data_IF_051825203281
#
_entry.id   IF_051825203281
#
_cell.length_a   1.000
_cell.length_b   1.000
_cell.length_c   1.000
_cell.angle_alpha   90.00
_cell.angle_beta   90.00
_cell.angle_gamma   90.00
#
_symmetry.space_group_name_H-M   'P 1'
#
loop_
_entity.id
_entity.type
_entity.pdbx_description
1 polymer ?
#
# COMPACT_ATOMS: atom_id res chain seq x y z
N UNK A 1 18.77 39.68 -23.94
CA UNK A 1 19.34 39.86 -22.02
C UNK A 1 18.48 38.33 -22.17
N UNK A 2 18.84 37.29 -21.84
CA UNK A 2 18.85 35.99 -21.75
C UNK A 2 18.36 35.35 -19.94
N UNK A 3 17.35 36.17 -19.80
CA UNK A 3 17.09 35.54 -18.30
C UNK A 3 17.65 34.07 -17.95
N UNK A 4 18.73 33.34 -17.25
CA UNK A 4 18.30 32.11 -16.42
C UNK A 4 17.54 31.92 -14.88
N UNK A 5 16.48 31.08 -15.62
CA UNK A 5 15.85 30.73 -14.68
C UNK A 5 16.53 29.83 -13.85
N UNK A 6 17.00 30.36 -12.12
CA UNK A 6 17.56 29.22 -11.18
C UNK A 6 16.23 27.86 -11.23
N UNK A 7 17.35 26.64 -11.42
CA UNK A 7 16.88 25.56 -11.45
C UNK A 7 15.72 25.32 -9.77
N UNK A 8 14.50 25.67 -9.44
CA UNK A 8 14.11 25.46 -8.07
C UNK A 8 15.03 23.94 -8.19
N UNK A 9 15.35 23.58 -6.81
CA UNK A 9 15.31 22.25 -5.96
C UNK A 9 14.10 22.05 -5.79
N UNK A 10 13.27 21.48 -6.35
CA UNK A 10 11.63 21.15 -5.53
C UNK A 10 11.92 19.71 -6.38
N UNK A 11 12.93 19.05 -6.21
CA UNK A 11 12.60 17.51 -6.39
C UNK A 11 12.99 16.81 -5.23
N UNK A 12 11.87 16.31 -4.13
CA UNK A 12 12.14 15.64 -2.88
C UNK A 12 12.73 14.32 -3.37
N UNK A 13 13.55 13.95 -4.09
CA UNK A 13 13.87 13.05 -4.63
C UNK A 13 15.14 12.70 -3.31
N UNK A 14 15.87 13.39 -3.17
CA UNK A 14 16.88 13.44 -2.00
C UNK A 14 16.39 13.49 -0.34
N UNK A 15 14.84 13.46 0.09
CA UNK A 15 14.18 14.04 1.44
C UNK A 15 14.24 12.50 2.19
N UNK A 16 15.22 12.51 3.09
CA UNK A 16 15.25 11.31 4.04
C UNK A 16 14.01 11.07 4.70
N UNK A 17 13.54 10.42 4.48
CA UNK A 17 12.44 9.86 5.61
C UNK A 17 13.14 10.10 7.09
N UNK A 18 12.58 10.80 8.51
CA UNK A 18 13.11 10.93 9.62
C UNK A 18 13.27 9.22 9.95
N UNK A 19 13.92 9.16 11.21
CA UNK A 19 14.40 8.00 11.84
C UNK A 19 14.36 6.27 11.48
N UNK A 20 14.41 6.74 9.87
CA UNK A 20 14.77 5.42 8.98
C UNK A 20 16.61 5.68 10.00
N UNK A 21 16.81 3.96 9.99
CA UNK A 21 18.16 3.62 10.41
C UNK A 21 18.87 4.02 9.33
N UNK A 22 20.13 4.49 9.47
CA UNK A 22 21.17 4.09 8.20
C UNK A 22 22.34 3.21 7.94
N UNK A 23 22.86 3.17 7.36
CA UNK A 23 24.53 2.61 7.39
C UNK A 23 25.46 4.07 6.97
N UNK A 24 26.74 3.53 7.45
CA UNK A 24 27.82 4.89 7.13
C UNK A 24 27.58 5.73 5.93
N UNK A 25 27.27 4.67 4.94
CA UNK A 25 27.30 5.17 3.16
C UNK A 25 25.57 6.38 3.04
N UNK A 26 24.90 6.41 3.88
CA UNK A 26 23.96 6.76 3.46
C UNK A 26 22.54 6.29 3.34
N UNK A 27 22.97 4.54 3.05
CA UNK A 27 21.26 3.79 2.86
C UNK A 27 21.18 3.45 3.82
N UNK A 28 19.30 3.18 3.76
CA UNK A 28 18.50 2.14 4.62
C UNK A 28 18.98 0.97 5.01
N UNK A 29 19.54 0.84 6.49
CA UNK A 29 19.90 -0.54 7.09
C UNK A 29 18.68 -1.15 7.16
N UNK A 30 18.95 -2.07 6.08
CA UNK A 30 17.74 -3.15 6.05
C UNK A 30 17.81 -4.24 7.11
N UNK A 31 18.82 -4.16 7.92
CA UNK A 31 18.93 -5.38 8.62
C UNK A 31 18.81 -4.79 10.38
N UNK A 32 18.88 -3.47 10.61
CA UNK A 32 18.05 -2.78 11.53
C UNK A 32 16.89 -3.37 12.27
N UNK A 33 16.87 -3.26 13.83
CA UNK A 33 15.96 -4.16 14.26
C UNK A 33 14.65 -3.21 13.77
N UNK A 34 13.41 -3.72 13.85
CA UNK A 34 12.06 -3.42 13.57
C UNK A 34 11.70 -2.24 14.44
N UNK A 35 11.47 -0.60 14.08
CA UNK A 35 10.99 -0.01 14.61
C UNK A 35 9.84 -0.15 16.16
N UNK A 36 9.85 0.34 17.31
CA UNK A 36 8.94 0.02 18.02
C UNK A 36 8.21 0.73 18.41
N UNK A 37 7.07 1.36 18.65
CA UNK A 37 6.17 2.79 19.54
C UNK A 37 6.73 2.50 21.28
N UNK A 38 6.48 3.59 21.77
CA UNK A 38 6.39 3.70 23.02
C UNK A 38 5.52 2.16 23.95
N UNK A 39 4.81 2.02 23.00
CA UNK A 39 4.22 0.97 23.88
C UNK A 39 4.42 -0.33 23.24
N UNK A 40 5.45 -0.32 22.88
CA UNK A 40 6.70 -1.66 22.22
C UNK A 40 5.83 -2.43 21.26
N UNK A 41 4.74 -1.85 20.90
CA UNK A 41 3.86 -2.62 19.16
C UNK A 41 5.27 -2.10 18.28
N UNK A 42 5.42 -2.73 17.53
CA UNK A 42 5.91 -2.72 15.91
C UNK A 42 5.03 -1.41 15.57
N UNK A 43 6.07 -0.55 14.92
CA UNK A 43 5.43 1.19 14.14
C UNK A 43 5.70 0.79 12.82
N UNK A 44 4.17 0.73 11.93
CA UNK A 44 4.02 0.60 10.79
C UNK A 44 3.79 2.29 9.95
N UNK A 45 4.29 3.24 10.85
CA UNK A 45 4.08 4.83 10.19
C UNK A 45 5.13 4.91 9.12
N UNK A 46 4.65 5.00 8.11
CA UNK A 46 5.60 5.24 6.61
C UNK A 46 4.70 5.32 5.77
N UNK A 47 5.49 5.15 4.42
CA UNK A 47 5.08 5.15 2.90
C UNK A 47 5.04 3.73 2.74
N UNK A 48 4.18 3.01 2.48
CA UNK A 48 4.11 1.68 1.81
C UNK A 48 3.41 1.38 0.26
N UNK A 49 3.91 0.56 -0.09
CA UNK A 49 3.83 0.11 -1.76
C UNK A 49 3.73 -1.19 -1.96
N UNK A 50 2.55 -1.83 -2.88
CA UNK A 50 2.68 -3.13 -3.12
C UNK A 50 3.06 -3.42 -4.51
N UNK A 51 4.61 -4.04 -3.98
CA UNK A 51 5.98 -4.07 -4.90
C UNK A 51 4.70 -5.14 -6.16
N UNK A 52 3.79 -5.90 -5.91
CA UNK A 52 3.41 -7.12 -7.15
C UNK A 52 1.78 -6.32 -7.58
N UNK A 53 1.42 -5.56 -7.34
CA UNK A 53 0.53 -4.64 -7.84
C UNK A 53 -0.73 -5.66 -8.31
N UNK A 54 -0.92 -6.71 -7.81
CA UNK A 54 -1.82 -8.39 -7.84
C UNK A 54 -2.95 -8.25 -8.01
N UNK A 55 -4.03 -7.75 -9.44
CA UNK A 55 -5.47 -8.24 -8.85
C UNK A 55 -5.55 -9.59 -8.84
N UNK A 56 -4.79 -10.52 -9.04
CA UNK A 56 -4.87 -11.85 -8.91
C UNK A 56 -3.91 -12.49 -7.77
N UNK A 57 -4.89 -12.30 -6.50
CA UNK A 57 -4.29 -13.00 -5.44
C UNK A 57 -3.37 -14.55 -6.02
N UNK A 58 -3.86 -15.42 -6.67
CA UNK A 58 -3.28 -16.57 -7.05
C UNK A 58 -1.52 -16.39 -7.90
N UNK A 59 -1.12 -15.25 -7.64
CA UNK A 59 0.34 -14.84 -8.30
C UNK A 59 1.15 -15.03 -7.08
N UNK A 60 0.65 -15.41 -6.19
CA UNK A 60 1.79 -15.80 -4.52
C UNK A 60 1.69 -17.26 -4.46
N UNK A 61 0.82 -17.92 -4.56
CA UNK A 61 0.69 -19.53 -4.76
C UNK A 61 1.93 -20.24 -5.19
N UNK A 62 2.62 -20.99 -4.57
CA UNK A 62 2.95 -22.31 -5.23
C UNK A 62 2.50 -22.94 -6.28
N UNK A 63 3.59 -23.58 -7.16
CA UNK A 63 3.18 -24.62 -8.34
C UNK A 63 2.09 -25.35 -7.38
N UNK A 64 1.33 -25.97 -7.93
CA UNK A 64 0.05 -26.38 -7.40
C UNK A 64 -1.17 -26.46 -6.46
N UNK A 65 -0.84 -25.15 -5.91
CA UNK A 65 -1.47 -24.88 -4.61
C UNK A 65 -2.75 -23.64 -5.62
N UNK A 66 -4.11 -23.80 -4.69
CA UNK A 66 -4.83 -23.02 -5.55
C UNK A 66 -5.63 -22.16 -4.59
N UNK A 67 -6.41 -21.26 -5.02
CA UNK A 67 -6.56 -20.72 -4.09
C UNK A 67 -8.13 -21.19 -2.97
N UNK A 68 -7.91 -21.25 -1.78
CA UNK A 68 -8.32 -22.12 -0.67
C UNK A 68 -9.71 -21.49 -0.43
N UNK A 69 -10.81 -21.56 -1.80
CA UNK A 69 -12.20 -21.53 -1.40
C UNK A 69 -13.06 -21.97 -0.63
N UNK A 70 -14.08 -21.69 -0.36
CA UNK A 70 -15.56 -22.93 0.26
C UNK A 70 -15.82 -22.99 -0.91
N UNK A 71 -17.02 -23.89 -1.05
CA UNK A 71 -17.69 -23.91 -2.12
C UNK A 71 -18.78 -22.49 -2.38
N UNK A 72 -19.27 -22.14 -1.13
CA UNK A 72 -20.19 -20.82 -1.63
C UNK A 72 -18.92 -19.43 -2.36
N UNK A 73 -17.90 -19.57 -1.46
CA UNK A 73 -17.26 -18.06 -1.92
C UNK A 73 -16.54 -18.79 -3.50
N UNK A 74 -16.45 -19.72 -4.10
CA UNK A 74 -16.16 -20.71 -5.47
C UNK A 74 -17.23 -20.26 -6.26
N UNK A 75 -18.32 -20.27 -6.03
CA UNK A 75 -19.52 -20.30 -6.42
C UNK A 75 -19.67 -18.65 -7.10
N UNK A 76 -19.37 -17.82 -6.02
CA UNK A 76 -19.81 -16.62 -5.92
C UNK A 76 -18.54 -15.37 -6.83
N UNK A 77 -17.26 -16.72 -6.64
CA UNK A 77 -16.03 -16.01 -7.80
C UNK A 77 -16.36 -16.48 -8.83
N UNK A 78 -16.69 -17.30 -9.20
CA UNK A 78 -17.02 -17.93 -10.79
C UNK A 78 -18.37 -16.79 -11.33
N UNK A 79 -19.36 -16.97 -10.64
CA UNK A 79 -20.65 -15.72 -11.36
C UNK A 79 -19.90 -14.61 -11.22
N UNK A 80 -19.17 -13.32 -10.33
CA UNK A 80 -18.54 -12.46 -10.17
C UNK A 80 -17.42 -12.12 -11.76
N UNK A 81 -17.06 -13.56 -11.99
CA UNK A 81 -15.88 -13.45 -13.31
C UNK A 81 -16.87 -13.82 -14.44
N UNK A 82 -17.68 -14.56 -14.79
CA UNK A 82 -18.84 -14.44 -15.79
C UNK A 82 -19.39 -13.39 -16.08
N UNK A 83 -19.68 -12.26 -15.38
CA UNK A 83 -20.61 -11.36 -15.28
C UNK A 83 -19.87 -10.14 -15.20
N UNK A 84 -18.30 -9.97 -15.51
CA UNK A 84 -17.30 -8.58 -15.43
C UNK A 84 -16.98 -7.89 -13.92
N UNK A 85 -17.70 -8.75 -13.03
CA UNK A 85 -17.68 -8.15 -11.34
C UNK A 85 -18.30 -6.62 -11.52
N UNK A 86 -19.55 -6.40 -12.46
CA UNK A 86 -20.43 -5.73 -12.39
C UNK A 86 -20.52 -4.98 -10.41
N UNK A 87 -21.05 -5.73 -10.06
CA UNK A 87 -21.13 -5.13 -8.61
C UNK A 87 -20.32 -4.69 -7.90
N UNK A 88 -19.01 -4.87 -8.46
CA UNK A 88 -17.98 -3.75 -7.60
C UNK A 88 -18.27 -2.53 -7.49
N UNK A 89 -17.48 -1.94 -5.94
CA UNK A 89 -18.13 -0.60 -6.12
C UNK A 89 -18.07 0.44 -6.63
N UNK A 90 -16.46 0.65 -7.32
CA UNK A 90 -15.87 1.17 -8.37
C UNK A 90 -16.75 1.16 -9.61
N UNK A 91 -17.55 0.41 -10.42
CA UNK A 91 -18.67 0.33 -11.18
C UNK A 91 -19.80 1.22 -11.06
N UNK A 92 -19.61 2.16 -9.43
CA UNK A 92 -21.15 3.24 -9.37
C UNK A 92 -20.39 3.91 -9.19
N UNK A 93 -18.80 4.45 -8.91
CA UNK A 93 -18.08 5.72 -8.72
C UNK A 93 -18.05 5.84 -7.06
N UNK A 94 -18.34 4.31 -6.49
CA UNK A 94 -18.35 4.42 -5.07
C UNK A 94 -16.94 3.83 -4.58
N UNK A 95 -16.12 4.21 -3.73
CA UNK A 95 -14.41 3.35 -2.96
C UNK A 95 -14.61 1.79 -3.17
N UNK A 96 -13.66 1.63 -3.72
CA UNK A 96 -13.72 0.03 -3.94
C UNK A 96 -12.80 -0.32 -2.29
N UNK A 97 -13.36 -1.57 -1.80
CA UNK A 97 -12.87 -2.46 -1.08
C UNK A 97 -11.37 -2.29 -0.43
N UNK A 98 -11.09 -2.01 0.38
CA UNK A 98 -9.85 -2.42 1.71
C UNK A 98 -8.64 -3.48 0.93
N UNK A 99 -9.36 -4.57 0.42
CA UNK A 99 -7.93 -5.30 0.20
C UNK A 99 -8.10 -5.53 -1.01
N UNK A 100 -8.67 -4.93 -2.08
CA UNK A 100 -7.93 -4.28 -3.33
C UNK A 100 -7.18 -3.32 -3.28
N UNK A 101 -7.53 -2.06 -2.39
CA UNK A 101 -6.75 -0.98 -2.64
C UNK A 101 -5.41 -1.79 -2.26
N UNK A 102 -5.07 -1.89 -0.78
CA UNK A 102 -3.70 -2.64 -0.31
C UNK A 102 -2.98 -3.23 -1.65
N UNK A 103 -3.52 -4.25 -2.63
CA UNK A 103 -2.93 -4.47 -3.69
C UNK A 103 -2.30 -3.66 -5.07
N UNK A 104 -2.91 -2.26 -4.80
CA UNK A 104 -2.77 -1.79 -5.93
C UNK A 104 -0.89 -1.32 -5.63
N UNK A 105 -0.75 -0.43 -7.02
CA UNK A 105 1.00 -0.63 -7.20
C UNK A 105 0.84 1.02 -6.61
N UNK A 106 -0.07 1.46 -5.90
CA UNK A 106 0.17 2.86 -5.52
C UNK A 106 0.22 3.20 -4.09
N UNK A 107 1.25 4.23 -4.14
CA UNK A 107 1.55 4.45 -2.39
C UNK A 107 0.41 4.14 -1.39
N UNK A 108 0.73 3.85 0.34
CA UNK A 108 -0.33 4.05 1.15
C UNK A 108 0.75 4.55 1.71
N UNK A 109 0.03 6.08 2.95
CA UNK A 109 0.40 6.35 4.35
C UNK A 109 0.22 5.52 5.21
N UNK A 110 0.81 4.78 6.18
CA UNK A 110 0.44 4.48 7.33
C UNK A 110 0.76 5.61 8.80
N UNK A 111 -0.40 6.49 9.46
CA UNK A 111 0.15 6.95 10.38
C UNK A 111 -0.49 6.42 11.61
N UNK A 112 0.43 6.15 12.65
CA UNK A 112 0.56 5.51 14.13
C UNK A 112 0.58 6.88 15.47
N UNK A 113 -0.67 6.75 15.70
CA UNK A 113 -0.37 7.88 16.86
C UNK A 113 -1.25 7.29 18.40
N UNK A 114 -0.63 7.74 19.55
CA UNK A 114 -2.10 6.98 20.52
C UNK A 114 -3.57 7.01 20.24
N UNK A 115 -4.34 6.09 20.42
CA UNK A 115 -5.24 5.93 20.21
C UNK A 115 -6.12 6.01 18.46
N UNK A 116 -5.16 5.80 17.67
CA UNK A 116 -5.64 6.48 15.96
C UNK A 116 -5.12 5.53 15.16
N UNK A 117 -4.86 4.62 14.39
CA UNK A 117 -4.23 4.42 13.13
C UNK A 117 -4.90 4.66 11.99
N UNK A 118 -4.37 5.73 10.97
CA UNK A 118 -5.00 6.32 9.98
C UNK A 118 -4.40 5.45 8.95
N UNK A 119 -4.86 4.84 7.86
CA UNK A 119 -4.63 4.53 6.69
C UNK A 119 -4.80 5.48 5.15
N UNK A 120 -3.80 5.90 4.46
CA UNK A 120 -4.00 6.92 3.62
C UNK A 120 -3.83 6.49 2.11
N UNK A 121 -4.63 6.31 1.49
CA UNK A 121 -4.55 5.36 0.04
C UNK A 121 -4.67 6.75 -1.31
N UNK A 122 -3.06 7.06 -1.40
CA UNK A 122 -3.16 7.72 -2.93
C UNK A 122 -3.93 7.82 -3.96
N UNK A 123 -4.04 6.41 -4.56
CA UNK A 123 -5.02 6.15 -5.20
C UNK A 123 -7.09 6.66 -4.79
N UNK A 124 -7.51 7.24 -5.33
CA UNK A 124 -8.56 7.97 -5.55
C UNK A 124 -9.19 8.72 -4.12
N UNK A 125 -8.22 9.17 -2.93
CA UNK A 125 -8.19 9.79 -2.06
C UNK A 125 -8.86 9.05 -1.22
N UNK A 126 -8.97 7.65 -1.26
CA UNK A 126 -9.41 6.94 -0.17
C UNK A 126 -9.02 6.79 1.29
N UNK A 127 -9.46 6.78 2.38
CA UNK A 127 -9.25 6.66 3.90
C UNK A 127 -9.52 5.18 4.63
N UNK A 128 -8.53 4.54 6.00
CA UNK A 128 -9.24 3.83 6.60
C UNK A 128 -8.74 4.31 8.40
N UNK A 129 -9.81 4.53 9.08
CA UNK A 129 -9.56 4.93 10.47
C UNK A 129 -9.95 3.86 10.95
N UNK A 130 -8.98 3.52 12.55
CA UNK A 130 -9.22 2.39 13.17
C UNK A 130 -8.66 3.07 14.28
#
# INVERSE_FOLDING_TARGET
MFSTVPAALAQWEGYPTPAIPRLPDGKPNLSAPLPRKADGKPDLSGIWQSTRGAFNIAVGLKRGEVVPFNAAGKALFDERQANNSKDEPGARCLPTGIPMRNQLNTPMKIIQIPGLTAILYESRTTFRQI
#
